data_IF_677685051514
#
_entry.id   IF_677685051514
#
_cell.length_a   1.000
_cell.length_b   1.000
_cell.length_c   1.000
_cell.angle_alpha   90.00
_cell.angle_beta   90.00
_cell.angle_gamma   90.00
#
_symmetry.space_group_name_H-M   'P 1'
#
loop_
_entity.id
_entity.type
_entity.pdbx_description
1 polymer ?
#
# COMPACT_ATOMS: atom_id res chain seq x y z
N UNK A 1 1.32 -11.20 29.98
CA UNK A 1 0.57 -10.18 28.72
C UNK A 1 1.16 -9.82 28.01
N UNK A 2 1.47 -11.00 26.85
CA UNK A 2 2.45 -10.89 25.65
C UNK A 2 1.42 -10.55 24.03
N UNK A 3 1.40 -9.22 24.59
CA UNK A 3 1.25 -8.25 23.19
C UNK A 3 2.31 -8.70 22.42
N UNK A 4 3.19 -8.64 22.62
CA UNK A 4 4.30 -8.85 21.51
C UNK A 4 3.89 -10.13 20.35
N UNK A 5 3.73 -10.73 21.52
CA UNK A 5 3.54 -12.12 20.35
C UNK A 5 2.37 -12.59 19.67
N UNK A 6 1.21 -11.85 20.36
CA UNK A 6 -0.33 -11.60 19.39
C UNK A 6 0.02 -10.92 18.62
N UNK A 7 0.69 -9.66 18.20
CA UNK A 7 1.23 -8.70 17.09
C UNK A 7 1.84 -9.88 16.02
N UNK A 8 2.87 -10.67 16.75
CA UNK A 8 3.61 -11.71 16.22
C UNK A 8 2.81 -12.98 15.13
N UNK A 9 1.52 -13.07 15.92
CA UNK A 9 0.58 -14.58 15.57
C UNK A 9 -0.01 -13.73 14.20
N UNK A 10 -0.86 -12.76 14.42
CA UNK A 10 -1.04 -12.20 13.47
C UNK A 10 -0.55 -11.46 12.23
N UNK A 11 1.07 -11.35 12.44
CA UNK A 11 1.54 -11.00 11.36
C UNK A 11 2.08 -12.67 10.60
N UNK A 12 2.08 -13.61 11.37
CA UNK A 12 2.59 -14.89 10.99
C UNK A 12 1.10 -15.82 10.20
N UNK A 13 -0.18 -15.11 10.92
CA UNK A 13 -1.31 -15.49 10.25
C UNK A 13 -1.23 -15.15 8.73
N UNK A 14 -0.45 -14.38 7.80
CA UNK A 14 -0.01 -13.92 6.67
C UNK A 14 0.87 -15.51 6.44
N UNK A 15 0.17 -16.93 6.20
CA UNK A 15 0.37 -17.28 5.64
C UNK A 15 0.68 -16.95 4.47
N UNK A 16 2.27 -17.27 3.79
CA UNK A 16 3.18 -17.48 3.00
C UNK A 16 3.05 -17.67 1.70
N UNK A 17 1.67 -17.59 1.19
CA UNK A 17 0.67 -17.88 0.42
C UNK A 17 0.00 -16.81 -0.24
N UNK A 18 0.27 -15.63 0.50
CA UNK A 18 -0.48 -14.29 0.32
C UNK A 18 1.06 -13.21 -0.22
N UNK A 19 1.98 -13.76 -0.26
CA UNK A 19 3.12 -13.35 -0.96
C UNK A 19 2.97 -13.65 -2.78
N UNK A 20 1.96 -13.06 -3.29
CA UNK A 20 1.47 -12.38 -4.62
C UNK A 20 2.45 -11.06 -4.87
N UNK A 21 3.56 -11.21 -4.46
CA UNK A 21 4.62 -10.06 -4.23
C UNK A 21 6.01 -10.62 -5.29
N UNK A 22 5.72 -12.18 -5.95
CA UNK A 22 7.01 -12.71 -7.00
C UNK A 22 6.44 -12.34 -7.77
N UNK A 23 5.61 -12.27 -8.85
CA UNK A 23 4.92 -12.17 -10.29
C UNK A 23 4.97 -10.80 -10.92
N UNK A 24 5.22 -10.00 -10.13
CA UNK A 24 4.96 -8.45 -10.07
C UNK A 24 6.23 -7.86 -10.23
N UNK A 25 6.92 -7.98 -9.07
CA UNK A 25 8.11 -7.56 -8.92
C UNK A 25 9.65 -7.78 -10.17
N UNK A 26 9.36 -8.55 -11.06
CA UNK A 26 10.37 -8.07 -12.05
C UNK A 26 9.69 -7.29 -12.81
N UNK A 27 8.24 -7.35 -12.97
CA UNK A 27 7.63 -6.10 -13.86
C UNK A 27 7.63 -4.74 -13.71
N UNK A 28 7.33 -5.04 -12.68
CA UNK A 28 7.39 -3.44 -11.81
C UNK A 28 8.77 -2.72 -11.49
N UNK A 29 9.89 -3.62 -11.52
CA UNK A 29 11.43 -3.61 -11.02
C UNK A 29 11.91 -2.91 -12.79
N UNK A 30 11.68 -3.93 -13.88
CA UNK A 30 11.97 -3.25 -14.96
C UNK A 30 10.84 -1.94 -15.48
N UNK A 31 10.15 -1.89 -14.95
CA UNK A 31 9.54 -0.02 -15.33
C UNK A 31 10.35 0.56 -14.88
N UNK A 32 9.85 0.38 -13.32
CA UNK A 32 11.05 1.10 -12.53
C UNK A 32 11.79 1.40 -12.83
N UNK A 33 13.32 0.40 -13.65
CA UNK A 33 14.49 0.76 -14.28
C UNK A 33 14.04 1.61 -15.25
N UNK A 34 12.93 1.52 -16.11
CA UNK A 34 13.33 2.61 -17.38
C UNK A 34 12.62 3.94 -17.25
N UNK A 35 11.71 3.92 -16.09
CA UNK A 35 11.00 5.49 -15.73
C UNK A 35 12.57 6.25 -14.96
N UNK A 36 13.71 5.53 -14.50
CA UNK A 36 14.80 5.95 -13.74
C UNK A 36 15.67 6.64 -14.67
N UNK A 37 15.88 5.62 -15.36
CA UNK A 37 16.60 5.61 -16.81
C UNK A 37 16.61 6.77 -17.50
N UNK A 38 15.08 7.04 -17.83
CA UNK A 38 14.35 8.47 -18.16
C UNK A 38 14.53 9.51 -17.63
N UNK A 39 14.08 9.61 -16.62
CA UNK A 39 14.84 10.44 -15.32
C UNK A 39 15.98 11.64 -15.96
N UNK A 40 16.60 10.27 -15.27
CA UNK A 40 18.30 10.84 -15.29
C UNK A 40 19.07 11.18 -16.38
N UNK A 41 18.05 10.62 -17.69
CA UNK A 41 18.57 11.18 -18.77
C UNK A 41 18.28 12.50 -19.44
N UNK A 42 16.76 13.18 -18.59
CA UNK A 42 16.10 14.32 -18.74
C UNK A 42 16.62 15.48 -17.72
N UNK A 43 17.32 15.03 -16.24
CA UNK A 43 17.41 15.42 -15.03
C UNK A 43 19.01 16.57 -15.42
N UNK A 44 18.29 17.70 -15.90
CA UNK A 44 19.92 18.40 -16.49
C UNK A 44 19.99 19.27 -14.91
N UNK A 45 18.91 19.36 -14.25
CA UNK A 45 19.77 20.18 -12.94
C UNK A 45 19.49 19.20 -11.68
N UNK A 46 19.20 17.94 -11.58
CA UNK A 46 19.57 17.56 -10.40
C UNK A 46 18.23 17.41 -9.83
N UNK A 47 17.20 18.56 -10.19
CA UNK A 47 16.43 18.09 -9.38
C UNK A 47 15.18 17.18 -9.53
N UNK A 48 14.70 16.89 -10.86
CA UNK A 48 14.11 15.83 -10.48
C UNK A 48 14.52 14.35 -9.94
N UNK A 49 15.75 14.00 -10.01
CA UNK A 49 15.90 12.92 -8.72
C UNK A 49 16.09 13.24 -7.69
N UNK A 50 16.19 14.72 -7.41
CA UNK A 50 16.53 14.83 -5.58
C UNK A 50 14.54 14.56 -5.24
N UNK A 51 13.28 15.00 -6.18
CA UNK A 51 12.13 14.44 -5.56
C UNK A 51 12.09 13.35 -5.32
N UNK A 52 13.22 12.31 -5.44
CA UNK A 52 13.14 10.95 -5.03
C UNK A 52 13.70 10.73 -3.90
N UNK A 53 14.52 11.97 -3.06
CA UNK A 53 15.36 11.51 -2.35
C UNK A 53 14.22 12.35 -1.65
N UNK A 54 13.84 13.15 -1.55
CA UNK A 54 12.79 13.89 -0.56
C UNK A 54 12.13 12.73 0.09
N UNK A 55 12.26 12.24 1.05
CA UNK A 55 10.54 11.16 1.59
C UNK A 55 9.90 12.46 2.34
N UNK A 56 9.44 13.60 1.55
CA UNK A 56 8.36 14.28 2.06
C UNK A 56 7.41 13.74 2.99
N UNK A 57 6.83 13.73 3.96
CA UNK A 57 6.43 13.49 4.42
C UNK A 57 5.03 13.82 4.78
N UNK A 58 3.92 12.99 3.95
CA UNK A 58 2.60 13.20 3.50
C UNK A 58 1.80 13.54 5.13
N UNK A 59 2.15 14.82 5.13
CA UNK A 59 1.06 14.84 6.91
C UNK A 59 -0.07 14.45 7.27
N UNK A 60 -1.23 14.76 6.38
CA UNK A 60 -2.40 14.28 6.29
C UNK A 60 -2.48 12.58 6.23
N UNK A 61 -1.51 11.96 5.73
CA UNK A 61 -1.69 10.41 6.20
C UNK A 61 -0.46 10.30 7.27
N UNK A 62 0.31 11.33 7.84
CA UNK A 62 0.50 10.78 9.08
C UNK A 62 -0.11 11.45 10.26
N UNK A 63 -1.20 12.10 10.45
CA UNK A 63 -2.14 12.54 11.05
C UNK A 63 -3.10 11.42 11.56
N UNK A 64 -3.43 10.90 10.48
CA UNK A 64 -4.87 9.49 10.44
C UNK A 64 -3.82 8.78 10.70
N UNK A 65 -2.95 7.98 10.93
CA UNK A 65 -1.66 7.41 11.23
C UNK A 65 -2.06 7.25 12.92
N UNK A 66 -1.58 8.83 13.02
CA UNK A 66 -1.38 9.17 14.25
C UNK A 66 -2.64 9.49 15.20
N UNK A 67 -3.84 9.50 14.62
CA UNK A 67 -5.54 9.10 15.26
C UNK A 67 -5.54 7.72 15.50
N UNK A 68 -5.43 6.80 14.49
CA UNK A 68 -5.59 5.56 14.28
C UNK A 68 -4.80 4.84 15.61
N UNK A 69 -3.66 4.93 15.53
CA UNK A 69 -2.85 4.41 16.86
C UNK A 69 -3.29 5.33 18.25
N UNK A 70 -3.59 6.63 18.46
CA UNK A 70 -4.41 6.90 19.94
C UNK A 70 -5.71 6.13 20.21
N UNK A 71 -6.59 6.02 19.43
CA UNK A 71 -7.36 5.20 19.29
C UNK A 71 -7.34 3.65 19.84
N UNK A 72 -6.52 3.19 19.04
CA UNK A 72 -5.90 1.33 19.16
C UNK A 72 -5.68 1.72 20.90
N UNK A 73 -5.21 2.34 21.70
CA UNK A 73 -4.58 2.23 22.59
C UNK A 73 -5.92 2.06 23.84
N UNK A 74 -6.60 2.46 23.74
CA UNK A 74 -7.81 2.58 24.29
C UNK A 74 -9.04 0.88 24.37
N UNK A 75 -8.54 0.92 22.95
CA UNK A 75 -9.51 -0.76 22.51
C UNK A 75 -9.36 -1.87 23.93
N UNK A 76 -10.11 -2.98 24.13
CA UNK A 76 -10.41 -3.96 24.28
C UNK A 76 -10.08 -4.93 23.26
N UNK A 77 -9.67 -6.08 24.05
CA UNK A 77 -9.07 -7.48 22.72
C UNK A 77 -9.88 -7.88 21.96
N UNK A 78 -11.42 -7.24 21.84
CA UNK A 78 -12.13 -8.18 20.68
C UNK A 78 -12.55 -6.94 19.91
N UNK A 79 -12.25 -5.03 20.36
CA UNK A 79 -12.42 -4.34 19.37
C UNK A 79 -10.60 -4.24 18.84
N UNK A 80 -9.95 -4.22 19.33
CA UNK A 80 -8.81 -4.41 18.99
C UNK A 80 -8.01 -5.65 17.77
N UNK A 81 -8.94 -6.64 17.84
CA UNK A 81 -8.74 -7.92 16.60
C UNK A 81 -9.78 -7.46 15.47
N UNK A 82 -10.46 -7.13 15.93
CA UNK A 82 -11.58 -6.25 14.72
C UNK A 82 -10.77 -5.25 13.76
N UNK A 83 -10.24 -4.11 14.67
CA UNK A 83 -10.00 -3.18 13.88
C UNK A 83 -8.86 -3.63 13.02
N UNK A 84 -8.13 -4.43 13.84
CA UNK A 84 -6.35 -4.87 12.71
C UNK A 84 -6.91 -5.54 11.60
N UNK A 85 -8.03 -6.58 11.55
CA UNK A 85 -8.35 -7.19 10.69
C UNK A 85 -9.31 -6.24 9.64
N UNK A 86 -10.37 -4.92 10.15
CA UNK A 86 -11.01 -4.75 9.05
C UNK A 86 -9.72 -3.35 8.32
N UNK A 87 -8.95 -3.15 8.86
CA UNK A 87 -7.94 -2.23 8.64
C UNK A 87 -6.71 -3.33 7.03
N UNK A 88 -6.98 -4.65 7.40
CA UNK A 88 -5.86 -5.36 6.51
C UNK A 88 -6.86 -5.65 4.84
N UNK A 89 -8.50 -5.50 5.10
CA UNK A 89 -9.12 -5.89 4.40
C UNK A 89 -8.79 -4.77 2.95
N UNK A 90 -8.72 -4.90 1.83
CA UNK A 90 -8.73 -4.32 0.37
C UNK A 90 -9.57 -4.71 -0.47
N UNK A 91 -9.91 -4.10 -1.39
CA UNK A 91 -10.45 -4.10 -2.52
C UNK A 91 -9.51 -5.05 -3.57
N UNK A 92 -8.06 -4.93 -3.50
CA UNK A 92 -7.31 -5.81 -4.19
C UNK A 92 -7.83 -7.33 -4.29
N UNK A 93 -8.35 -7.78 -3.07
CA UNK A 93 -8.67 -9.45 -3.21
C UNK A 93 -9.45 -9.60 -4.18
N UNK A 94 -10.16 -8.61 -4.51
CA UNK A 94 -11.89 -8.95 -5.26
C UNK A 94 -12.18 -8.03 -6.75
N UNK A 95 -10.20 -7.38 -6.66
CA UNK A 95 -10.55 -6.33 -7.92
C UNK A 95 -11.01 -6.68 -9.16
N UNK A 96 -11.64 -7.88 -9.57
CA UNK A 96 -12.82 -7.74 -10.60
C UNK A 96 -13.94 -7.38 -10.19
N UNK A 97 -14.61 -7.72 -9.61
CA UNK A 97 -15.28 -7.14 -9.18
C UNK A 97 -15.68 -5.68 -8.36
N UNK A 98 -14.79 -5.15 -7.90
CA UNK A 98 -14.30 -3.97 -7.99
C UNK A 98 -14.77 -3.36 -8.84
N UNK A 99 -13.86 -3.32 -10.06
CA UNK A 99 -13.58 -2.78 -11.05
C UNK A 99 -14.60 -2.95 -11.90
N UNK A 100 -15.93 -3.85 -11.98
CA UNK A 100 -17.53 -3.79 -12.19
C UNK A 100 -18.15 -3.24 -11.45
N UNK A 101 -17.86 -2.62 -9.81
CA UNK A 101 -19.01 -2.06 -9.49
C UNK A 101 -18.49 -0.21 -9.43
N UNK A 102 -17.23 -0.05 -9.96
CA UNK A 102 -16.61 1.27 -10.09
C UNK A 102 -17.15 1.45 -11.87
N UNK A 103 -17.63 0.85 -12.36
CA UNK A 103 -18.23 0.80 -13.66
C UNK A 103 -17.50 1.92 -14.66
N UNK A 104 -15.37 1.84 -14.65
CA UNK A 104 -15.15 2.10 -15.42
C UNK A 104 -15.14 2.55 -17.06
N UNK A 105 -16.43 1.70 -17.44
CA UNK A 105 -16.86 1.69 -18.66
C UNK A 105 -17.05 2.84 -19.39
N UNK A 106 -16.92 4.19 -18.72
CA UNK A 106 -17.46 5.48 -19.37
C UNK A 106 -15.89 6.22 -19.53
N UNK A 107 -14.83 5.89 -18.89
CA UNK A 107 -14.00 6.42 -18.73
C UNK A 107 -13.08 6.57 -20.00
N UNK A 108 -12.61 7.19 -20.33
CA UNK A 108 -11.25 7.29 -22.28
C UNK A 108 -10.13 6.19 -21.74
N UNK A 109 -9.90 6.88 -20.78
CA UNK A 109 -8.65 5.79 -20.12
C UNK A 109 -8.74 4.76 -18.95
N UNK A 110 -8.81 3.65 -19.37
CA UNK A 110 -9.28 2.84 -17.77
C UNK A 110 -7.83 2.57 -17.11
N UNK A 111 -7.68 2.96 -15.83
CA UNK A 111 -7.42 2.55 -14.88
C UNK A 111 -6.70 1.33 -15.15
N UNK A 112 -5.23 1.21 -14.51
CA UNK A 112 -4.06 0.22 -14.62
C UNK A 112 -4.19 -0.56 -13.56
N UNK A 113 -3.62 -1.71 -13.37
CA UNK A 113 -4.10 -2.98 -12.08
C UNK A 113 -3.31 -2.66 -10.88
N UNK A 114 -2.68 -1.20 -10.89
CA UNK A 114 -1.88 -0.69 -9.78
C UNK A 114 -2.02 0.39 -8.82
N UNK A 115 -3.34 0.84 -9.64
CA UNK A 115 -3.89 2.34 -9.36
C UNK A 115 -5.49 1.57 -9.10
N UNK A 116 -5.67 0.29 -8.94
CA UNK A 116 -7.04 -0.60 -8.62
C UNK A 116 -6.39 -1.39 -7.71
#
# INVERSE_FOLDING_TARGET
MFFRDYKSKVVKGIDEDDLLEDKFSSSTNKRQKTAQDFLISIDQTGELLALFEDDEIDDVKQERMERAERQARVMDSAQYAEFSESRQLSFSKKASKFRDWLDCSSMEIKPNASAM
#
